data_IF_107355581647
#
_entry.id   IF_107355581647
#
_cell.length_a   1.000
_cell.length_b   1.000
_cell.length_c   1.000
_cell.angle_alpha   90.00
_cell.angle_beta   90.00
_cell.angle_gamma   90.00
#
_symmetry.space_group_name_H-M   'P 1'
#
loop_
_entity.id
_entity.type
_entity.pdbx_description
1 polymer ?
#
# COMPACT_ATOMS: atom_id res chain seq x y z
N UNK A 1 -2.63 9.36 27.12
CA UNK A 1 -3.61 9.15 26.00
C UNK A 1 -3.36 9.00 24.43
N UNK A 2 -4.45 8.62 24.44
CA UNK A 2 -4.31 8.08 22.93
C UNK A 2 -3.85 8.67 21.97
N UNK A 3 -3.13 8.22 20.83
CA UNK A 3 -2.98 9.58 19.90
C UNK A 3 -4.12 9.71 18.93
N UNK A 4 -4.27 10.74 18.03
CA UNK A 4 -5.47 10.63 17.95
C UNK A 4 -4.88 10.35 16.52
N UNK A 5 -4.18 9.92 15.65
CA UNK A 5 -4.31 9.75 14.50
C UNK A 5 -3.96 8.14 14.56
N UNK A 6 -4.67 7.69 13.74
CA UNK A 6 -4.77 6.20 13.31
C UNK A 6 -3.36 5.54 13.27
N UNK A 7 -2.58 6.13 12.21
CA UNK A 7 -1.22 5.90 12.15
C UNK A 7 -0.28 5.93 13.47
N UNK A 8 -0.47 6.59 14.13
CA UNK A 8 0.35 6.43 15.83
C UNK A 8 -0.28 5.07 16.11
N UNK A 9 -1.17 5.12 16.18
CA UNK A 9 -1.92 3.96 17.04
C UNK A 9 -1.54 2.88 16.75
N UNK A 10 -1.44 2.52 15.24
CA UNK A 10 -1.23 1.35 14.36
C UNK A 10 0.33 0.75 14.92
N UNK A 11 0.48 1.86 15.01
CA UNK A 11 2.21 1.63 15.62
C UNK A 11 2.91 1.56 16.25
N UNK A 12 1.79 1.62 17.30
CA UNK A 12 2.46 1.23 18.33
C UNK A 12 2.02 -0.26 18.83
N UNK A 13 0.94 -0.40 18.36
CA UNK A 13 0.53 -1.79 18.32
C UNK A 13 1.37 -2.84 17.36
N UNK A 14 1.52 -2.41 16.04
CA UNK A 14 3.10 -3.26 15.15
C UNK A 14 4.19 -3.45 16.04
N UNK A 15 4.08 -2.31 17.11
CA UNK A 15 5.70 -2.68 17.77
C UNK A 15 5.79 -3.69 19.02
N UNK A 16 4.87 -3.82 19.05
CA UNK A 16 4.31 -4.70 19.93
C UNK A 16 4.29 -6.20 19.90
N UNK A 17 4.56 -6.73 18.80
CA UNK A 17 4.21 -7.52 17.93
C UNK A 17 5.46 -8.35 16.74
N UNK A 18 6.09 -9.16 18.01
CA UNK A 18 7.49 -9.83 17.45
C UNK A 18 7.44 -10.09 16.00
N UNK A 19 7.88 -9.68 14.78
CA UNK A 19 7.87 -10.01 13.64
C UNK A 19 7.02 -9.58 12.82
N UNK A 20 6.41 -8.44 13.39
CA UNK A 20 5.09 -7.87 12.75
C UNK A 20 5.90 -6.35 12.01
N UNK A 21 5.82 -6.25 11.08
CA UNK A 21 6.40 -4.62 10.08
C UNK A 21 5.04 -4.34 9.44
N UNK A 22 4.57 -3.10 9.48
CA UNK A 22 3.38 -2.44 8.99
C UNK A 22 4.40 -1.22 8.36
N UNK A 23 4.19 -1.26 6.63
CA UNK A 23 4.78 -0.24 6.05
C UNK A 23 3.24 0.63 5.61
N UNK A 24 3.50 1.48 5.52
CA UNK A 24 2.92 2.84 4.74
C UNK A 24 3.41 2.50 3.27
N UNK A 25 1.77 2.29 2.57
CA UNK A 25 2.47 2.29 0.84
C UNK A 25 0.44 3.31 0.61
N UNK A 26 0.91 3.32 -0.96
CA UNK A 26 -0.10 4.74 -1.26
C UNK A 26 -0.27 3.70 -2.68
N UNK A 27 -1.64 3.41 -1.81
CA UNK A 27 -2.53 2.72 -2.91
C UNK A 27 -3.13 2.87 -3.88
N UNK A 28 -3.23 2.75 -5.17
CA UNK A 28 -3.88 3.74 -6.60
C UNK A 28 -5.15 3.13 -6.58
N UNK A 29 -6.59 3.66 -6.84
CA UNK A 29 -7.74 3.00 -7.59
C UNK A 29 -8.12 3.95 -8.77
N UNK A 30 -8.86 3.39 -9.43
CA UNK A 30 -9.07 4.03 -10.29
C UNK A 30 -10.93 4.32 -10.31
N UNK A 31 -10.97 5.24 -11.01
CA UNK A 31 -12.56 5.26 -11.23
C UNK A 31 -12.89 5.88 -12.47
N UNK A 32 -13.90 5.01 -13.03
CA UNK A 32 -14.11 5.77 -14.69
C UNK A 32 -14.94 6.61 -14.49
N UNK A 33 -14.35 7.56 -14.99
CA UNK A 33 -14.70 9.09 -15.24
C UNK A 33 -15.60 8.92 -17.01
N UNK A 34 -14.97 8.83 -17.88
CA UNK A 34 -15.72 9.15 -19.14
C UNK A 34 -14.37 8.12 -19.63
N UNK A 35 -15.53 6.52 -20.35
CA UNK A 35 -14.48 5.53 -20.85
C UNK A 35 -14.71 5.56 -22.32
N UNK A 36 -14.63 6.77 -22.84
CA UNK A 36 -14.50 7.47 -24.33
C UNK A 36 -13.27 8.23 -24.30
N UNK A 37 -12.16 8.13 -23.04
CA UNK A 37 -11.34 9.03 -23.36
C UNK A 37 -10.00 7.93 -22.49
N UNK A 38 -9.75 7.18 -23.34
CA UNK A 38 -8.66 6.58 -21.97
C UNK A 38 -7.13 6.97 -21.64
N UNK A 39 -7.55 8.31 -22.11
CA UNK A 39 -6.59 9.03 -21.60
C UNK A 39 -6.57 10.00 -20.19
N UNK A 40 -7.63 10.07 -19.93
CA UNK A 40 -8.51 10.54 -18.78
C UNK A 40 -7.52 10.21 -17.68
N UNK A 41 -6.82 10.98 -17.17
CA UNK A 41 -6.21 10.67 -15.76
C UNK A 41 -7.02 11.24 -14.22
N UNK A 42 -8.40 11.65 -14.51
CA UNK A 42 -8.94 12.52 -13.56
C UNK A 42 -9.60 11.15 -12.83
N UNK A 43 -9.70 10.22 -12.52
CA UNK A 43 -10.03 9.28 -12.18
C UNK A 43 -9.03 8.46 -11.26
N UNK A 44 -7.91 8.75 -11.55
CA UNK A 44 -6.70 7.97 -10.81
C UNK A 44 -7.10 8.92 -9.03
N UNK A 45 -7.49 7.62 -8.21
CA UNK A 45 -7.29 8.61 -6.66
C UNK A 45 -6.10 7.87 -6.12
N UNK A 46 -5.58 8.10 -5.04
CA UNK A 46 -4.53 7.27 -3.91
C UNK A 46 -4.77 7.39 -2.52
N UNK A 47 -4.42 6.49 -2.08
CA UNK A 47 -4.42 6.76 -0.26
C UNK A 47 -3.43 5.95 0.34
N UNK A 48 -2.79 6.38 1.44
CA UNK A 48 -2.41 5.80 2.55
C UNK A 48 -2.55 4.82 2.74
N UNK A 49 -2.05 3.50 2.38
CA UNK A 49 -2.41 2.19 3.19
C UNK A 49 -1.52 1.55 3.81
N UNK A 50 -1.65 0.90 5.28
CA UNK A 50 -0.64 -0.01 6.14
C UNK A 50 -0.66 -1.68 5.62
N UNK A 51 0.47 -1.97 5.48
CA UNK A 51 -0.04 -3.79 5.67
C UNK A 51 1.28 -3.98 6.04
N UNK A 52 1.12 -5.30 6.56
CA UNK A 52 1.57 -6.09 7.56
C UNK A 52 2.84 -6.43 6.19
N UNK A 53 4.39 -6.93 6.35
CA UNK A 53 5.18 -6.98 5.52
C UNK A 53 5.01 -8.51 5.39
N UNK A 54 4.88 -8.87 6.33
CA UNK A 54 4.98 -10.62 6.71
C UNK A 54 3.88 -11.38 5.90
N UNK A 55 2.75 -10.58 5.36
CA UNK A 55 1.87 -11.22 4.46
C UNK A 55 1.85 -11.03 3.04
N UNK A 56 2.82 -10.13 2.82
CA UNK A 56 3.07 -9.83 1.28
C UNK A 56 4.01 -10.72 0.52
N UNK A 57 3.63 -11.42 -0.20
CA UNK A 57 4.04 -12.78 -0.69
C UNK A 57 4.48 -12.43 -2.23
N UNK A 58 4.28 -11.49 -2.53
CA UNK A 58 5.18 -11.55 -3.92
C UNK A 58 4.95 -9.84 -4.62
N UNK A 59 5.64 -9.32 -5.11
CA UNK A 59 5.72 -7.96 -5.79
C UNK A 59 6.06 -7.89 -6.87
N UNK A 60 5.15 -7.21 -7.69
CA UNK A 60 5.53 -7.30 -8.88
C UNK A 60 5.17 -5.90 -10.13
N UNK A 61 6.05 -5.42 -10.72
CA UNK A 61 6.25 -4.34 -11.05
C UNK A 61 5.09 -4.07 -12.65
N UNK A 62 4.91 -3.23 -12.25
CA UNK A 62 3.48 -2.65 -13.51
C UNK A 62 3.83 -1.39 -14.19
N UNK A 63 2.86 -1.49 -15.27
CA UNK A 63 3.01 -0.22 -16.06
C UNK A 63 2.54 0.88 -15.15
N UNK A 64 2.11 1.10 -14.25
CA UNK A 64 1.58 2.05 -13.34
C UNK A 64 1.43 1.66 -12.14
N UNK A 65 2.42 1.12 -12.23
CA UNK A 65 2.36 0.93 -10.53
C UNK A 65 3.08 -0.52 -10.03
N UNK A 66 2.95 -0.53 -9.02
CA UNK A 66 3.40 -2.10 -8.30
C UNK A 66 2.85 -2.96 -7.56
N UNK A 67 2.10 -4.22 -7.94
CA UNK A 67 1.21 -4.63 -7.53
C UNK A 67 2.27 -5.35 -6.41
N UNK A 68 1.30 -5.28 -4.72
CA UNK A 68 1.83 -5.90 -4.07
C UNK A 68 0.44 -7.65 -3.78
N UNK A 69 1.28 -8.38 -3.71
CA UNK A 69 0.19 -9.63 -4.02
C UNK A 69 0.15 -9.89 -2.24
N UNK A 70 -1.08 -9.57 -1.77
CA UNK A 70 -0.86 -9.34 -0.61
C UNK A 70 -2.21 -10.60 0.16
N UNK A 71 -1.62 -11.29 0.93
CA UNK A 71 -2.49 -13.28 1.54
C UNK A 71 -3.61 -12.70 1.73
N UNK A 72 -3.82 -11.40 3.02
CA UNK A 72 -5.84 -11.61 3.60
C UNK A 72 -6.48 -10.69 2.54
N UNK A 73 -6.21 -9.89 1.44
CA UNK A 73 -6.76 -8.82 1.19
C UNK A 73 -6.97 -8.92 0.30
N UNK A 74 -5.84 -9.79 -0.97
CA UNK A 74 -5.63 -9.77 -2.08
C UNK A 74 -4.75 -8.75 -2.65
N UNK A 75 -5.16 -8.38 -4.01
CA UNK A 75 -3.63 -7.66 -4.72
C UNK A 75 -4.22 -6.11 -4.43
N UNK A 76 -3.11 -5.49 -4.09
CA UNK A 76 -3.41 -3.82 -4.38
C UNK A 76 -2.28 -3.17 -4.86
N UNK A 77 -2.72 -2.23 -5.54
CA UNK A 77 -1.65 -1.41 -6.85
C UNK A 77 -0.92 -0.49 -5.59
N UNK A 78 0.05 -0.14 -5.93
CA UNK A 78 0.28 1.07 -5.23
C UNK A 78 1.57 1.95 -6.02
N UNK A 79 2.05 3.09 -5.86
CA UNK A 79 2.79 3.75 -6.48
C UNK A 79 4.37 3.79 -6.04
N UNK A 80 4.71 2.89 -4.96
CA UNK A 80 5.89 3.02 -4.17
C UNK A 80 6.25 1.64 -5.13
N UNK A 81 7.93 2.09 -5.86
CA UNK A 81 8.44 1.16 -7.05
C UNK A 81 8.90 -0.60 -5.95
N UNK A 82 9.00 -1.47 -6.92
CA UNK A 82 9.69 -2.48 -5.73
C UNK A 82 10.70 -2.59 -4.75
N UNK A 83 11.41 -1.30 -5.10
CA UNK A 83 12.41 -1.37 -4.48
C UNK A 83 11.98 0.04 -3.52
N UNK A 84 11.46 0.54 -3.18
CA UNK A 84 10.98 1.17 -2.61
C UNK A 84 10.07 0.30 -1.49
N UNK A 85 9.38 -0.24 -1.90
CA UNK A 85 8.90 -1.42 -0.86
C UNK A 85 9.89 -2.53 -0.17
N UNK A 86 10.87 -3.03 -1.00
CA UNK A 86 11.43 -3.64 -0.09
C UNK A 86 12.61 -2.98 0.83
N UNK A 87 12.63 -1.74 1.03
CA UNK A 87 13.33 -0.68 1.48
C UNK A 87 12.84 -0.66 2.49
N UNK A 88 11.46 -0.39 2.79
CA UNK A 88 10.21 -0.14 3.85
C UNK A 88 10.47 -1.34 4.76
N UNK A 89 10.32 -2.84 3.67
CA UNK A 89 10.32 -3.88 4.38
C UNK A 89 11.89 -4.35 5.11
N UNK A 90 12.91 -3.74 4.83
CA UNK A 90 13.90 -4.15 5.63
C UNK A 90 14.66 -3.00 6.80
N UNK A 91 13.58 -2.02 7.15
CA UNK A 91 13.63 -1.35 8.43
C UNK A 91 13.25 -2.15 9.35
#
# INVERSE_FOLDING_TARGET
>A
MIPRTDETYYNTIVANQQGTIMIPLTQITWRYIDRSDPSDRRGRKTKTIYLNAIHIFRIEEEEHGTRVCYAIHGDVLVEETPQQILELISH
#
